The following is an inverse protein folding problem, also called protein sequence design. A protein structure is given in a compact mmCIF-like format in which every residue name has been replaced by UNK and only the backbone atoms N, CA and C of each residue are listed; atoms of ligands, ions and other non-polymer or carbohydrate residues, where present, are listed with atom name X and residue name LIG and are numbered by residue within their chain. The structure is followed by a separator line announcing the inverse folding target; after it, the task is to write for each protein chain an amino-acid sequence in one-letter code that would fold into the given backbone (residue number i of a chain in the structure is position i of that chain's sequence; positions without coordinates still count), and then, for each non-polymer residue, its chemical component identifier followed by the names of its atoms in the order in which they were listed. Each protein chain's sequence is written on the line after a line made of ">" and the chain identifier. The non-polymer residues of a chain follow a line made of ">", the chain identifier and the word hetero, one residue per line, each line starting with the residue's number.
data_IF_768629156566
#
_entry.id   IF_768629156566
#
_cell.length_a   1.000
_cell.length_b   1.000
_cell.length_c   1.000
_cell.angle_alpha   90.00
_cell.angle_beta   90.00
_cell.angle_gamma   90.00
#
_symmetry.space_group_name_H-M   'P 1'
#
loop_
_entity.id
_entity.type
_entity.pdbx_description
1 polymer ?
#
# COMPACT_ATOMS: atom_id res chain seq x y z
N UNK A 1 -3.82 1.75 -15.18
CA UNK A 1 -3.15 2.99 -14.30
C UNK A 1 -1.89 2.86 -13.67
N UNK A 2 -0.55 3.40 -13.46
CA UNK A 2 0.38 3.44 -12.86
C UNK A 2 0.87 3.93 -11.77
N UNK A 3 1.58 3.09 -10.99
CA UNK A 3 2.13 4.22 -9.78
C UNK A 3 3.29 3.40 -9.04
N UNK A 4 4.22 5.01 -9.04
CA UNK A 4 5.61 4.55 -8.28
C UNK A 4 5.74 4.82 -6.97
N UNK A 5 4.89 4.91 -6.19
CA UNK A 5 4.60 4.96 -5.04
C UNK A 5 4.02 3.85 -4.28
N UNK A 6 2.35 3.89 -4.41
CA UNK A 6 1.46 2.68 -4.03
C UNK A 6 0.02 3.33 -4.57
N UNK A 7 -0.61 1.89 -4.57
CA UNK A 7 -1.63 2.05 -4.93
C UNK A 7 -2.57 2.07 -3.31
N UNK A 8 -3.59 3.63 -3.44
CA UNK A 8 -4.32 3.67 -2.14
C UNK A 8 -5.90 3.01 -2.44
N UNK A 9 -6.47 2.54 -1.91
CA UNK A 9 -7.92 2.47 -1.68
C UNK A 9 -8.66 3.10 -0.82
N UNK A 10 -8.90 3.61 -0.91
CA UNK A 10 -9.89 4.83 0.17
C UNK A 10 -11.57 4.76 0.61
N UNK A 11 -11.96 4.50 1.12
CA UNK A 11 -13.34 4.82 2.05
C UNK A 11 -14.02 6.21 0.91
N UNK A 12 -15.18 6.67 0.37
CA UNK A 12 -15.89 7.60 -0.21
C UNK A 12 -16.43 8.16 0.92
N UNK A 13 -17.21 7.81 1.65
CA UNK A 13 -18.12 8.23 2.91
C UNK A 13 -17.17 8.08 4.32
N UNK A 14 -18.28 8.47 4.97
CA UNK A 14 -18.33 8.47 6.37
C UNK A 14 -18.01 6.84 7.23
N UNK A 15 -18.59 6.05 6.30
CA UNK A 15 -18.72 4.67 6.95
C UNK A 15 -17.16 3.87 6.44
N UNK A 16 -16.36 2.82 7.38
CA UNK A 16 -15.38 2.52 7.03
C UNK A 16 -15.55 1.44 5.84
N UNK A 17 -14.48 1.26 4.87
CA UNK A 17 -14.49 0.35 3.77
C UNK A 17 -14.57 -1.16 4.36
N UNK A 18 -15.58 -1.68 3.69
CA UNK A 18 -15.34 -3.31 3.63
C UNK A 18 -14.89 -3.82 2.33
N UNK A 19 -13.68 -4.44 2.58
CA UNK A 19 -13.18 -5.29 1.50
C UNK A 19 -12.47 -6.53 1.86
N UNK A 20 -12.22 -7.48 1.01
CA UNK A 20 -11.27 -8.60 0.90
C UNK A 20 -10.38 -8.74 0.09
N UNK A 21 -9.25 -9.20 0.87
CA UNK A 21 -7.83 -9.29 0.30
C UNK A 21 -7.58 -10.51 -0.30
N UNK A 22 -6.69 -10.98 -1.35
CA UNK A 22 -6.30 -12.28 -2.22
C UNK A 22 -5.03 -11.64 -2.68
N UNK A 23 -3.91 -12.36 -2.57
CA UNK A 23 -2.69 -12.62 -3.32
C UNK A 23 -2.70 -13.75 -4.02
N UNK A 24 -2.53 -13.58 -5.27
CA UNK A 24 -2.76 -14.94 -5.90
C UNK A 24 -4.32 -15.67 -6.09
N UNK A 25 -4.47 -16.61 -5.64
CA UNK A 25 -4.89 -17.48 -5.54
C UNK A 25 -5.73 -16.68 -3.71
N UNK A 26 -4.85 -17.34 -2.97
CA UNK A 26 -4.92 -16.89 -1.05
C UNK A 26 -5.10 -15.84 -1.07
N UNK A 27 -6.65 -16.32 0.03
CA UNK A 27 -7.50 -15.53 0.09
C UNK A 27 -6.29 -15.21 1.38
N UNK A 28 -6.31 -13.78 1.54
CA UNK A 28 -5.28 -13.63 2.70
C UNK A 28 -6.63 -12.80 4.62
N UNK A 29 -7.25 -11.57 4.06
CA UNK A 29 -8.60 -11.44 4.84
C UNK A 29 -9.89 -11.45 3.87
N UNK A 30 -10.94 -12.30 4.78
CA UNK A 30 -12.06 -12.63 4.03
C UNK A 30 -12.67 -11.18 4.54
N UNK A 31 -12.43 -10.39 5.15
CA UNK A 31 -13.01 -9.12 5.80
C UNK A 31 -12.14 -8.23 6.39
N UNK A 32 -11.61 -7.21 5.54
CA UNK A 32 -10.91 -6.22 6.62
C UNK A 32 -12.17 -4.80 6.79
N UNK A 33 -12.36 -4.43 7.50
CA UNK A 33 -13.00 -3.07 8.11
C UNK A 33 -12.35 -2.26 8.39
N UNK A 34 -11.91 -1.24 7.30
CA UNK A 34 -10.62 0.28 7.63
C UNK A 34 -11.62 1.31 7.25
N UNK A 35 -10.23 1.99 7.21
CA UNK A 35 -10.52 3.46 6.24
C UNK A 35 -9.71 3.07 5.04
N UNK A 36 -9.21 2.41 4.44
CA UNK A 36 -8.78 1.77 3.48
C UNK A 36 -7.40 0.65 3.25
N UNK A 37 -6.73 0.29 2.40
CA UNK A 37 -5.38 0.01 2.37
C UNK A 37 -4.88 0.02 1.35
N UNK A 38 -3.36 0.14 1.74
CA UNK A 38 -2.63 0.60 1.06
C UNK A 38 -1.78 -0.89 0.38
N UNK A 39 -0.98 -0.26 -1.22
CA UNK A 39 -0.47 -1.59 -1.95
C UNK A 39 1.11 -0.72 -2.03
N UNK A 40 1.75 -0.89 -1.48
CA UNK A 40 3.18 0.35 -1.91
C UNK A 40 4.49 -0.66 -2.35
N UNK A 41 5.21 -0.06 -3.49
CA UNK A 41 6.19 -0.02 -3.63
C UNK A 41 7.43 0.11 -2.76
N UNK A 42 8.68 -0.83 -2.80
CA UNK A 42 9.83 -0.28 -1.89
C UNK A 42 10.18 1.15 -1.57
N UNK A 43 9.81 1.88 -3.09
CA UNK A 43 9.70 3.11 -2.77
C UNK A 43 9.18 4.36 -2.00
N UNK A 44 7.72 3.43 -2.34
CA UNK A 44 6.71 4.60 -1.46
C UNK A 44 5.97 4.18 -0.26
N UNK A 45 7.62 3.05 0.37
CA UNK A 45 7.52 2.40 1.64
C UNK A 45 8.08 3.42 2.40
N UNK A 46 8.31 4.59 2.93
CA UNK A 46 8.84 5.61 3.10
C UNK A 46 7.80 7.01 2.95
N UNK A 47 6.75 6.58 2.21
CA UNK A 47 5.48 7.93 1.84
C UNK A 47 4.12 6.97 2.66
N UNK A 48 3.49 7.21 2.15
CA UNK A 48 2.02 7.32 2.47
C UNK A 48 2.22 5.61 3.65
N UNK A 49 2.70 4.99 3.43
CA UNK A 49 3.00 3.64 3.80
C UNK A 49 3.20 3.55 5.08
N UNK A 50 4.46 4.78 5.06
CA UNK A 50 5.47 4.56 6.82
C UNK A 50 4.04 5.68 7.50
N UNK A 51 3.38 6.40 6.74
CA UNK A 51 2.32 7.37 7.96
C UNK A 51 1.30 6.20 8.55
N UNK A 52 0.94 5.07 7.55
CA UNK A 52 0.01 4.01 8.19
C UNK A 52 0.58 3.21 8.99
N UNK A 53 1.69 2.99 9.53
CA UNK A 53 2.60 2.23 10.04
C UNK A 53 2.90 1.02 9.55
N UNK A 54 2.84 0.79 7.91
CA UNK A 54 3.57 0.08 7.17
C UNK A 54 4.83 -0.16 7.13
N UNK A 55 5.29 -1.44 6.74
CA UNK A 55 7.00 -1.57 7.15
C UNK A 55 7.69 -0.63 6.00
N UNK A 56 8.49 -0.70 6.33
CA UNK A 56 9.98 -0.19 5.48
C UNK A 56 10.55 -1.03 4.89
N UNK A 57 10.82 -0.75 3.41
CA UNK A 57 11.28 -1.86 2.68
C UNK A 57 12.46 -1.58 1.96
N UNK A 58 13.80 -2.41 1.95
CA UNK A 58 14.75 -1.89 1.25
C UNK A 58 14.32 -1.72 -0.21
N UNK A 59 15.28 -0.80 -1.46
CA UNK A 59 15.14 -0.44 -2.55
C UNK A 59 15.20 -1.68 -3.53
N UNK A 60 16.25 -2.28 -3.20
CA UNK A 60 16.07 -3.80 -3.78
C UNK A 60 15.56 -4.72 -3.48
N UNK A 61 14.91 -4.78 -2.55
CA UNK A 61 13.80 -5.55 -2.37
C UNK A 61 12.48 -6.25 -3.02
N UNK A 62 12.55 -7.54 -3.38
CA UNK A 62 11.45 -7.96 -4.24
C UNK A 62 10.32 -8.40 -3.54
N UNK A 63 10.00 -7.15 -2.86
CA UNK A 63 8.68 -7.24 -1.63
C UNK A 63 7.80 -5.67 -2.10
N UNK A 64 6.73 -6.31 -1.73
CA UNK A 64 5.41 -5.38 -1.68
C UNK A 64 4.82 -5.16 -0.43
N UNK A 65 4.58 -3.99 0.19
CA UNK A 65 4.19 -4.26 1.29
C UNK A 65 1.78 -3.78 1.10
N UNK A 66 1.53 -4.71 2.07
CA UNK A 66 -0.18 -4.33 1.66
C UNK A 66 -0.84 -4.29 3.11
N UNK A 67 -0.76 -2.65 3.64
CA UNK A 67 -0.98 -2.32 4.80
C UNK A 67 -2.08 -1.81 4.85
N UNK A 68 -3.20 -2.32 6.24
CA UNK A 68 -4.51 -1.34 6.35
C UNK A 68 -4.38 0.10 6.81
N UNK A 69 -5.27 0.99 6.44
CA UNK A 69 -5.26 1.97 6.75
C UNK A 69 -6.23 2.27 8.31
N UNK A 70 -5.90 2.40 8.86
CA UNK A 70 -6.89 2.51 10.43
C UNK A 70 -8.20 1.29 10.86
N UNK A 71 -7.17 -0.20 10.35
CA UNK A 71 -7.58 -0.99 10.54
C UNK A 71 -8.61 -0.78 12.04
N UNK A 72 -10.14 -1.26 11.75
CA UNK A 72 -11.19 -1.35 13.03
C UNK A 72 -11.61 -3.01 13.08
N UNK A 73 -11.42 -3.64 11.99
CA UNK A 73 -11.37 -5.27 12.19
C UNK A 73 -10.60 -5.85 11.01
N UNK A 74 -10.12 -6.82 11.22
CA UNK A 74 -9.35 -7.10 12.59
C UNK A 74 -8.80 -5.99 13.03
N UNK A 75 -8.62 -5.70 14.40
CA UNK A 75 -7.33 -4.46 14.91
C UNK A 75 -6.14 -4.94 14.80
N UNK A 76 -5.85 -6.02 14.99
CA UNK A 76 -4.51 -6.14 15.08
C UNK A 76 -3.14 -6.64 13.91
N UNK A 77 -4.39 -6.70 12.65
CA UNK A 77 -4.05 -6.87 11.22
C UNK A 77 -3.15 -5.69 10.79
N UNK A 78 -1.71 -6.29 10.95
CA UNK A 78 -0.95 -5.43 10.41
C UNK A 78 -0.35 -5.08 9.18
N UNK A 79 -1.03 -5.60 8.22
CA UNK A 79 -1.03 -5.99 6.54
C UNK A 79 0.06 -7.19 6.65
N UNK A 80 0.44 -7.31 5.47
CA UNK A 80 1.46 -7.92 4.90
C UNK A 80 2.46 -7.92 3.93
N UNK A 81 3.71 -8.38 4.12
CA UNK A 81 4.73 -8.35 2.62
C UNK A 81 4.92 -9.52 1.69
N UNK A 82 4.58 -9.07 0.78
CA UNK A 82 4.40 -10.04 -0.26
C UNK A 82 5.67 -10.31 -1.28
N UNK A 83 5.91 -10.93 -2.35
CA UNK A 83 6.53 -10.58 -3.35
C UNK A 83 6.12 -9.98 -4.49
N UNK A 84 6.96 -9.47 -5.44
CA UNK A 84 7.05 -8.71 -6.36
C UNK A 84 5.91 -9.01 -7.01
N UNK A 85 6.14 -10.46 -7.46
CA UNK A 85 5.74 -10.83 -8.82
C UNK A 85 4.07 -11.44 -8.31
N UNK A 86 3.63 -11.13 -7.14
CA UNK A 86 2.68 -11.12 -6.55
C UNK A 86 1.45 -10.24 -7.04
N UNK A 87 0.10 -11.21 -7.78
CA UNK A 87 -1.07 -10.26 -7.80
C UNK A 87 -2.00 -10.17 -6.92
N UNK A 88 -2.11 -8.89 -6.31
CA UNK A 88 -3.05 -8.82 -5.24
C UNK A 88 -4.13 -8.18 -5.78
N UNK A 89 -5.62 -8.80 -5.31
CA UNK A 89 -6.82 -8.74 -5.78
C UNK A 89 -7.48 -8.00 -4.45
N UNK A 90 -7.81 -6.62 -4.55
CA UNK A 90 -8.95 -6.09 -3.30
C UNK A 90 -10.23 -5.59 -3.67
N UNK A 91 -11.25 -6.56 -3.24
CA UNK A 91 -12.54 -6.60 -3.65
C UNK A 91 -13.62 -5.80 -2.50
N UNK A 92 -14.20 -4.53 -2.85
CA UNK A 92 -14.92 -4.31 -2.04
C UNK A 92 -16.41 -5.12 -2.29
N UNK A 93 -16.85 -5.40 -0.68
CA UNK A 93 -17.69 -6.30 -0.67
C UNK A 93 -19.03 -5.60 -0.28
N UNK A 94 -19.10 -4.50 -0.30
CA UNK A 94 -20.88 -3.62 -0.09
C UNK A 94 -20.43 -2.37 -1.20
N UNK A 95 -20.45 -2.58 -2.12
CA UNK A 95 -19.59 -1.30 -2.90
C UNK A 95 -20.86 -0.08 -3.16
N UNK A 96 -21.99 -0.85 -2.83
CA UNK A 96 -23.70 0.41 -2.90
C UNK A 96 -23.50 1.39 -1.64
N UNK A 97 -23.28 0.33 -0.51
CA UNK A 97 -23.36 1.10 1.05
C UNK A 97 -21.98 1.54 1.13
N UNK A 98 -20.92 0.76 0.74
CA UNK A 98 -19.50 1.52 1.45
C UNK A 98 -18.62 1.57 0.44
N UNK A 99 -19.11 2.46 -0.55
CA UNK A 99 -18.10 2.99 -1.87
C UNK A 99 -16.37 3.30 -1.47
N UNK A 100 -15.89 3.05 -2.48
CA UNK A 100 -14.85 2.97 -2.52
C UNK A 100 -13.87 3.72 -3.65
N UNK A 101 -12.96 4.57 -3.29
CA UNK A 101 -12.42 4.64 -4.47
C UNK A 101 -10.34 4.41 -4.57
N UNK A 102 -10.04 3.99 -5.71
CA UNK A 102 -8.69 3.43 -5.98
C UNK A 102 -7.88 4.91 -6.45
N UNK A 103 -6.75 5.06 -6.09
CA UNK A 103 -5.48 6.36 -6.04
C UNK A 103 -4.17 5.45 -6.49
N UNK A 104 -4.52 5.84 -7.75
CA UNK A 104 -2.13 5.46 -8.02
C UNK A 104 -1.89 6.54 -8.43
N UNK A 105 -1.06 6.72 -7.46
CA UNK A 105 -0.28 7.97 -6.92
C UNK A 105 -1.10 9.17 -6.76
N UNK A 106 -1.48 9.88 -8.20
CA UNK A 106 -2.41 10.87 -7.76
C UNK A 106 -3.49 10.83 -8.81
N UNK A 107 -3.70 9.58 -9.15
CA UNK A 107 -4.97 9.15 -10.14
C UNK A 107 -5.90 8.20 -9.18
N UNK A 108 -6.88 8.84 -9.65
CA UNK A 108 -8.29 8.31 -8.44
C UNK A 108 -9.78 8.15 -9.71
N UNK A 109 -9.83 6.85 -9.14
CA UNK A 109 -10.74 6.12 -9.52
C UNK A 109 -12.07 5.59 -8.74
N UNK A 110 -13.21 6.38 -8.89
CA UNK A 110 -14.08 6.34 -7.88
C UNK A 110 -15.00 4.90 -8.25
N UNK A 111 -15.72 5.10 -7.20
CA UNK A 111 -16.88 3.59 -6.98
C UNK A 111 -16.27 2.36 -7.61
N UNK A 112 -14.82 2.17 -7.21
CA UNK A 112 -14.44 0.91 -7.86
C UNK A 112 -14.65 -0.84 -7.17
N UNK A 113 -15.08 -1.41 -7.63
CA UNK A 113 -15.69 -2.85 -7.10
C UNK A 113 -14.85 -3.67 -6.81
N UNK A 114 -13.56 -3.91 -7.49
CA UNK A 114 -12.48 -4.97 -7.45
C UNK A 114 -11.25 -4.14 -7.87
N UNK A 115 -10.04 -3.94 -7.31
CA UNK A 115 -9.00 -3.35 -8.03
C UNK A 115 -7.93 -4.53 -7.66
N UNK A 116 -7.19 -4.62 -8.90
CA UNK A 116 -5.86 -5.76 -9.02
C UNK A 116 -4.67 -5.07 -9.31
N UNK A 117 -3.41 -5.47 -8.49
CA UNK A 117 -2.31 -4.33 -8.00
C UNK A 117 -1.60 -5.66 -8.43
N UNK A 118 -0.69 -5.05 -9.73
CA UNK A 118 0.29 -5.95 -10.68
C UNK A 118 2.03 -5.01 -10.03
N UNK A 119 2.91 -5.41 -9.76
CA UNK A 119 4.73 -4.63 -10.09
C UNK A 119 4.39 -4.61 -12.08
N UNK A 120 4.61 -3.59 -12.42
CA UNK A 120 5.24 -4.17 -13.41
C UNK A 120 6.65 -3.60 -13.53
N UNK A 121 7.46 -4.70 -13.80
CA UNK A 121 8.94 -4.34 -14.02
C UNK A 121 9.78 -4.61 -15.43
N UNK A 122 9.20 -3.58 -16.63
CA UNK A 122 9.30 -3.66 -17.72
C UNK A 122 9.67 -2.02 -17.34
N UNK A 123 9.28 -1.66 -15.91
CA UNK A 123 9.31 0.11 -16.17
C UNK A 123 10.67 0.58 -14.86
N UNK A 124 11.32 0.79 -15.10
CA UNK A 124 12.53 1.37 -14.27
C UNK A 124 12.93 2.52 -13.70
N UNK A 125 13.34 2.77 -12.63
CA UNK A 125 13.79 4.10 -12.64
C UNK A 125 14.92 3.99 -12.00
N UNK A 126 16.15 5.17 -12.65
CA UNK A 126 17.43 5.03 -12.23
C UNK A 126 17.28 6.67 -11.24
N UNK A 127 17.85 6.12 -9.95
CA UNK A 127 17.42 7.20 -8.86
C UNK A 127 19.13 7.70 -8.80
N UNK A 128 18.99 8.94 -9.08
CA UNK A 128 20.66 9.74 -8.91
C UNK A 128 20.61 10.26 -7.88
N UNK A 129 21.71 10.12 -7.15
CA UNK A 129 21.90 10.92 -5.97
C UNK A 129 23.65 11.20 -5.70
N UNK A 130 23.94 11.72 -4.71
CA UNK A 130 25.85 12.07 -4.43
C UNK A 130 25.95 11.15 -3.85
N UNK A 131 27.46 10.97 -3.84
CA UNK A 131 28.28 9.39 -3.22
C UNK A 131 27.94 9.64 -1.71
N UNK A 132 27.26 10.37 -0.91
CA UNK A 132 27.65 10.52 -0.06
C UNK A 132 25.81 10.77 0.87
N UNK A 133 25.34 10.67 -0.27
CA UNK A 133 23.12 11.03 0.38
C UNK A 133 22.63 10.14 -0.46
N UNK A 134 23.08 8.59 -1.01
CA UNK A 134 22.48 7.96 -0.84
C UNK A 134 20.95 7.77 -0.53
N UNK A 135 19.70 7.34 -0.82
CA UNK A 135 18.62 7.19 -0.58
C UNK A 135 18.58 6.15 0.57
N UNK A 136 18.87 4.66 0.76
CA UNK A 136 19.39 4.23 1.24
C UNK A 136 19.58 4.34 2.69
N UNK A 137 20.51 5.40 2.92
CA UNK A 137 21.33 6.32 4.29
C UNK A 137 20.27 6.73 4.34
N UNK A 138 19.04 7.86 3.47
CA UNK A 138 18.64 8.82 4.09
C UNK A 138 17.60 7.78 4.92
N UNK A 139 16.92 6.54 4.31
CA UNK A 139 15.96 5.51 4.90
C UNK A 139 16.33 5.45 6.39
N UNK A 140 17.32 4.73 6.48
CA UNK A 140 18.41 4.50 7.79
C UNK A 140 18.23 5.81 8.45
N UNK A 141 18.22 6.85 7.99
CA UNK A 141 18.27 8.29 9.05
C UNK A 141 16.78 8.01 9.81
N UNK A 142 16.15 8.25 8.60
CA UNK A 142 14.65 8.03 8.92
C UNK A 142 13.87 7.11 9.95
N UNK A 143 14.35 5.73 9.75
CA UNK A 143 14.10 4.88 10.75
C UNK A 143 14.82 4.83 12.13
N UNK A 144 15.77 5.61 11.90
CA UNK A 144 16.42 6.17 13.75
C UNK A 144 16.05 7.28 14.22
N UNK A 145 15.52 8.04 13.45
CA UNK A 145 14.93 9.45 14.32
C UNK A 145 13.55 9.49 14.75
N UNK A 146 14.25 9.57 15.94
CA UNK A 146 13.16 9.44 17.42
C UNK A 146 12.73 10.83 16.73
N UNK A 147 11.10 11.04 17.23
CA UNK A 147 11.04 12.50 17.53
C UNK A 147 10.90 13.20 18.68
N UNK A 148 12.40 13.87 18.57
CA UNK A 148 12.43 14.81 19.64
C UNK A 148 11.58 15.91 19.42
N UNK A 149 10.78 15.92 20.59
CA UNK A 149 9.74 16.83 21.53
C UNK A 149 10.60 18.12 21.22
#
# INVERSE_FOLDING_TARGET
>A
YLAINEVSILRQSRQAASVSIKVGSKLIIKKLISDGVLVSTPAGSTAYNMSVHGPILSLNSKKISVAPISAFRPRRWKGKIVNDKSKITITNLNPVKRPISAVADNLEVRNAKSITVKTNNKIKFNLLYDKNRSLQKKIKIEQLRRETN
#
